data_IF_985837881145
#
_entry.id   IF_985837881145
#
_cell.length_a   1.000
_cell.length_b   1.000
_cell.length_c   1.000
_cell.angle_alpha   90.00
_cell.angle_beta   90.00
_cell.angle_gamma   90.00
#
_symmetry.space_group_name_H-M   'P 1'
#
loop_
_entity.id
_entity.type
_entity.pdbx_description
1 polymer ?
#
# COMPACT_ATOMS: atom_id res chain seq x y z
N UNK A 1 12.46 -16.58 -23.57
CA UNK A 1 13.12 -15.38 -22.55
C UNK A 1 14.38 -14.69 -23.10
N UNK A 2 14.13 -13.90 -23.25
CA UNK A 2 15.71 -13.14 -23.44
C UNK A 2 16.19 -13.20 -22.38
N UNK A 3 17.53 -13.90 -22.30
CA UNK A 3 18.49 -14.18 -21.27
C UNK A 3 19.27 -12.55 -21.15
N UNK A 4 18.85 -11.62 -20.34
CA UNK A 4 19.11 -10.83 -19.71
C UNK A 4 21.03 -10.64 -19.71
N UNK A 5 21.82 -9.61 -20.42
CA UNK A 5 22.88 -9.81 -19.88
C UNK A 5 23.62 -8.40 -19.13
N UNK A 6 24.00 -8.89 -17.70
CA UNK A 6 24.71 -7.52 -17.00
C UNK A 6 26.14 -7.27 -16.93
N UNK A 7 26.64 -6.00 -16.92
CA UNK A 7 28.18 -6.80 -16.18
C UNK A 7 28.04 -6.53 -15.08
N UNK A 8 29.23 -8.16 -14.38
CA UNK A 8 29.11 -8.44 -12.73
C UNK A 8 30.44 -7.75 -12.44
N UNK A 9 30.52 -6.72 -11.26
CA UNK A 9 31.51 -6.05 -10.71
C UNK A 9 32.77 -7.34 -10.21
N UNK A 10 31.93 -8.73 -9.56
CA UNK A 10 32.71 -9.37 -9.19
C UNK A 10 33.26 -10.16 -10.30
N UNK A 11 32.59 -10.71 -11.56
CA UNK A 11 33.57 -11.20 -12.80
C UNK A 11 34.42 -10.29 -13.61
N UNK A 12 34.05 -9.03 -13.58
CA UNK A 12 34.59 -7.69 -14.03
C UNK A 12 33.89 -8.18 -15.64
N UNK A 13 32.84 -8.49 -16.11
CA UNK A 13 32.72 -8.47 -17.89
C UNK A 13 31.32 -8.72 -17.55
N UNK A 14 30.34 -8.98 -18.88
CA UNK A 14 29.33 -8.99 -19.09
C UNK A 14 28.49 -10.35 -18.54
N UNK A 15 27.94 -10.77 -18.08
CA UNK A 15 27.81 -12.32 -17.68
C UNK A 15 25.92 -12.42 -18.04
N UNK A 16 25.40 -13.18 -18.28
CA UNK A 16 23.80 -13.47 -18.08
C UNK A 16 23.90 -13.66 -16.73
N UNK A 17 21.99 -13.40 -16.65
CA UNK A 17 21.77 -13.16 -15.43
C UNK A 17 20.56 -13.59 -15.08
N UNK A 18 20.39 -14.59 -13.98
CA UNK A 18 18.80 -14.97 -13.26
C UNK A 18 18.23 -13.67 -12.45
N UNK A 19 17.19 -13.68 -13.15
CA UNK A 19 16.17 -13.14 -12.71
C UNK A 19 15.05 -13.33 -11.41
N UNK A 20 15.49 -12.79 -10.16
CA UNK A 20 14.73 -13.66 -8.79
C UNK A 20 13.87 -12.16 -8.39
N UNK A 21 12.95 -12.54 -7.61
CA UNK A 21 11.84 -11.41 -6.99
C UNK A 21 11.90 -12.33 -5.23
N UNK A 22 11.99 -10.86 -4.57
CA UNK A 22 11.61 -11.17 -3.19
C UNK A 22 10.64 -9.67 -2.46
N UNK A 23 9.92 -9.70 -1.73
CA UNK A 23 9.46 -9.21 -0.94
C UNK A 23 10.17 -7.83 -0.19
N UNK A 24 9.91 -6.64 -0.74
CA UNK A 24 10.47 -5.56 -0.10
C UNK A 24 9.45 -4.98 0.63
N UNK A 25 9.60 -3.99 1.56
CA UNK A 25 8.72 -3.17 2.13
C UNK A 25 9.95 -1.78 2.23
N UNK A 26 9.28 -0.60 2.01
CA UNK A 26 9.45 0.75 1.81
C UNK A 26 8.61 2.00 2.78
N UNK A 27 9.26 2.56 3.78
CA UNK A 27 8.46 3.34 4.52
C UNK A 27 8.02 5.17 3.70
N UNK A 28 7.39 5.27 3.72
CA UNK A 28 6.95 6.74 3.19
C UNK A 28 5.99 8.01 3.89
N UNK A 29 6.18 8.71 3.68
CA UNK A 29 5.24 10.04 4.84
C UNK A 29 4.07 9.79 5.09
N UNK A 30 3.31 9.34 3.65
CA UNK A 30 2.09 9.00 3.64
C UNK A 30 1.54 7.19 4.60
N UNK A 31 2.62 6.61 4.61
CA UNK A 31 2.67 5.00 5.12
C UNK A 31 3.65 4.06 4.54
N UNK A 32 3.40 1.99 5.02
CA UNK A 32 4.21 1.53 4.65
C UNK A 32 4.10 0.46 3.39
N UNK A 33 4.59 0.81 2.50
CA UNK A 33 4.41 -0.10 1.48
C UNK A 33 5.31 -1.38 1.19
N UNK A 34 4.68 -2.48 0.56
CA UNK A 34 5.34 -3.86 0.13
C UNK A 34 4.98 -4.11 -1.11
N UNK A 35 5.91 -4.35 -1.56
CA UNK A 35 6.42 -4.82 -3.27
C UNK A 35 7.17 -5.45 -3.60
N UNK A 36 6.87 -6.24 -4.85
CA UNK A 36 7.55 -7.11 -5.14
C UNK A 36 9.18 -6.82 -6.01
N UNK A 37 9.78 -6.73 -5.28
CA UNK A 37 11.21 -6.10 -5.96
C UNK A 37 12.29 -7.12 -6.84
N UNK A 38 12.25 -6.85 -8.05
CA UNK A 38 13.27 -7.94 -8.81
C UNK A 38 14.77 -7.82 -8.84
N UNK A 39 15.20 -8.41 -8.75
CA UNK A 39 16.62 -8.68 -8.71
C UNK A 39 17.10 -9.33 -9.44
N UNK A 40 18.64 -9.12 -10.23
CA UNK A 40 19.66 -10.11 -11.11
C UNK A 40 20.65 -10.73 -10.06
N UNK A 41 20.59 -11.90 -10.43
CA UNK A 41 21.79 -12.89 -9.92
C UNK A 41 23.17 -13.15 -11.14
N UNK A 42 24.65 -12.85 -11.06
CA UNK A 42 25.60 -13.28 -11.69
C UNK A 42 25.27 -14.72 -11.92
N UNK A 43 24.76 -15.67 -13.26
CA UNK A 43 24.51 -17.10 -13.68
C UNK A 43 26.38 -17.60 -13.16
N UNK A 44 27.20 -16.92 -13.27
CA UNK A 44 28.73 -17.53 -12.45
C UNK A 44 29.19 -17.39 -11.57
N UNK A 45 29.09 -15.97 -10.71
CA UNK A 45 29.29 -16.18 -9.63
C UNK A 45 28.23 -16.04 -8.14
N UNK A 46 27.24 -15.76 -8.94
CA UNK A 46 26.06 -15.85 -7.44
C UNK A 46 25.32 -14.48 -7.02
N UNK A 47 26.65 -13.48 -7.29
CA UNK A 47 26.45 -11.85 -6.67
C UNK A 47 24.94 -11.35 -7.74
N UNK A 48 24.73 -10.95 -6.91
CA UNK A 48 23.48 -9.51 -7.25
C UNK A 48 24.61 -8.93 -8.33
N UNK A 49 23.52 -8.30 -8.98
CA UNK A 49 24.17 -7.34 -10.11
C UNK A 49 22.61 -6.34 -10.58
N UNK A 50 23.69 -5.60 -11.02
CA UNK A 50 22.36 -4.14 -11.04
C UNK A 50 21.86 -4.10 -12.49
N UNK A 51 20.84 -3.93 -12.89
CA UNK A 51 20.36 -3.85 -14.48
C UNK A 51 18.95 -2.54 -14.38
N UNK A 52 19.52 -1.84 -15.04
CA UNK A 52 18.46 -0.76 -15.45
C UNK A 52 17.17 -1.24 -15.42
N UNK A 53 17.13 -2.19 -16.63
CA UNK A 53 15.89 -2.52 -16.92
C UNK A 53 14.79 -3.06 -15.41
N UNK A 54 15.68 -3.40 -14.83
CA UNK A 54 14.83 -4.72 -13.18
C UNK A 54 14.59 -2.79 -12.38
N UNK A 55 15.35 -2.13 -12.73
CA UNK A 55 15.25 -0.50 -11.57
C UNK A 55 14.31 -0.21 -12.00
N UNK A 56 13.85 -0.03 -13.53
CA UNK A 56 12.34 0.62 -14.27
C UNK A 56 11.46 0.27 -13.48
N UNK A 57 11.39 -1.21 -13.71
CA UNK A 57 10.15 -2.22 -13.71
C UNK A 57 10.22 -1.95 -11.73
N UNK A 58 11.00 -2.10 -11.06
CA UNK A 58 10.76 -1.92 -9.43
C UNK A 58 9.90 -0.55 -9.18
N UNK A 59 10.70 0.42 -10.16
CA UNK A 59 9.97 1.86 -10.08
C UNK A 59 8.67 1.91 -10.05
N UNK A 60 8.39 1.27 -11.35
CA UNK A 60 7.00 0.99 -11.94
C UNK A 60 5.74 0.78 -10.72
N UNK A 61 6.35 -0.49 -10.03
CA UNK A 61 5.80 -1.37 -9.18
C UNK A 61 6.03 -0.42 -7.72
N UNK A 62 6.68 0.23 -7.21
CA UNK A 62 6.69 1.63 -6.26
C UNK A 62 5.65 2.49 -6.28
N UNK A 63 5.65 3.06 -7.29
CA UNK A 63 4.76 4.02 -8.08
C UNK A 63 3.27 3.61 -7.55
N UNK A 64 3.12 2.17 -8.66
CA UNK A 64 1.86 1.62 -8.26
C UNK A 64 1.58 1.43 -7.02
N UNK A 65 2.26 0.99 -6.25
CA UNK A 65 1.89 0.67 -4.58
C UNK A 65 1.58 2.35 -3.96
N UNK A 66 2.59 2.97 -4.09
CA UNK A 66 2.42 4.42 -3.80
C UNK A 66 1.11 5.15 -4.06
N UNK A 67 0.49 5.14 -5.29
CA UNK A 67 -0.85 5.24 -5.90
C UNK A 67 -2.08 4.45 -4.67
N UNK A 68 -1.56 3.27 -4.64
CA UNK A 68 -2.83 2.21 -3.90
C UNK A 68 -3.01 3.12 -2.65
N UNK A 69 -1.96 2.96 -1.76
CA UNK A 69 -1.72 3.95 -0.57
C UNK A 69 -2.22 4.96 -0.50
N UNK A 70 -2.19 6.64 -1.61
CA UNK A 70 -2.84 7.65 -1.70
C UNK A 70 -3.84 7.51 -1.70
N UNK A 71 -5.08 6.53 -2.74
CA UNK A 71 -6.14 6.20 -2.95
C UNK A 71 -6.62 5.78 -1.27
N UNK A 72 -6.25 4.98 -0.84
CA UNK A 72 -6.52 4.89 0.78
C UNK A 72 -6.52 5.66 2.22
N UNK A 73 -5.69 6.43 1.82
CA UNK A 73 -5.89 7.59 2.62
C UNK A 73 -6.56 8.42 2.34
N UNK A 74 -6.67 8.89 0.87
CA UNK A 74 -7.82 9.82 0.44
C UNK A 74 -9.56 9.16 1.32
N UNK A 75 -9.29 7.70 1.08
CA UNK A 75 -11.22 6.92 1.62
C UNK A 75 -11.29 7.41 2.83
N UNK A 76 -9.77 7.52 4.11
CA UNK A 76 -9.67 7.51 4.92
C UNK A 76 -10.14 8.72 5.68
N UNK A 77 -9.93 9.82 4.57
CA UNK A 77 -9.86 11.26 4.83
C UNK A 77 -11.58 11.19 5.17
N UNK A 78 -12.13 10.97 4.04
CA UNK A 78 -13.53 11.08 3.53
C UNK A 78 -14.48 10.55 4.83
N UNK A 79 -13.94 9.27 5.40
CA UNK A 79 -14.70 9.15 6.46
C UNK A 79 -14.44 9.62 7.66
N UNK A 80 -13.57 9.85 7.67
CA UNK A 80 -13.32 10.63 8.75
C UNK A 80 -14.08 12.41 8.99
N UNK A 81 -13.90 12.63 7.78
CA UNK A 81 -14.85 13.80 7.31
C UNK A 81 -16.12 13.87 7.78
N UNK A 82 -16.73 12.52 7.24
CA UNK A 82 -17.95 12.70 7.49
C UNK A 82 -18.88 12.21 8.52
N UNK A 83 -17.74 11.69 9.31
CA UNK A 83 -17.87 11.50 10.82
C UNK A 83 -17.93 12.68 11.52
N UNK A 84 -17.46 13.78 11.00
CA UNK A 84 -16.67 15.24 12.21
C UNK A 84 -18.21 15.93 11.47
N UNK A 85 -19.26 16.12 10.43
CA UNK A 85 -20.13 16.58 10.61
C UNK A 85 -21.13 16.71 11.67
N UNK A 86 -21.21 17.83 12.17
CA UNK A 86 -22.88 17.72 13.36
C UNK A 86 -23.61 17.78 12.24
N UNK A 87 -24.76 16.39 13.47
CA UNK A 87 -25.85 16.23 13.55
C UNK A 87 -26.15 17.44 14.05
N UNK A 88 -26.27 18.20 13.18
CA UNK A 88 -27.35 19.51 13.13
C UNK A 88 -28.95 19.09 13.97
N UNK A 89 -29.14 18.49 15.23
CA UNK A 89 -30.31 18.19 15.29
C UNK A 89 -31.72 18.96 15.53
N UNK A 90 -32.47 18.99 14.62
CA UNK A 90 -33.24 20.41 14.50
C UNK A 90 -34.62 19.71 15.70
N UNK A 91 -34.99 20.62 16.47
CA UNK A 91 -36.21 20.19 17.82
C UNK A 91 -36.98 19.32 17.90
N UNK A 92 -37.19 18.88 16.61
CA UNK A 92 -37.82 17.23 16.37
C UNK A 92 -37.56 16.70 16.55
N UNK A 93 -36.03 16.01 16.14
CA UNK A 93 -35.37 14.91 16.05
C UNK A 93 -35.10 14.53 17.68
N UNK A 94 -34.97 15.68 18.28
CA UNK A 94 -34.73 15.32 19.83
C UNK A 94 -35.99 14.62 20.80
N UNK A 95 -37.22 14.99 20.29
CA UNK A 95 -38.10 14.42 20.78
C UNK A 95 -38.58 13.11 20.31
N UNK A 96 -37.98 12.84 18.92
CA UNK A 96 -38.35 11.59 18.18
C UNK A 96 -36.80 10.37 19.39
N UNK A 97 -35.74 11.11 19.67
CA UNK A 97 -34.41 10.53 20.28
C UNK A 97 -35.37 9.85 21.31
N UNK A 98 -35.88 11.09 22.23
CA UNK A 98 -36.20 10.79 24.09
C UNK A 98 -37.41 9.72 23.94
N UNK A 99 -38.37 9.77 22.68
CA UNK A 99 -39.40 8.73 22.64
C UNK A 99 -38.40 6.89 22.21
N UNK A 100 -37.98 6.96 21.62
CA UNK A 100 -37.07 5.42 21.35
C UNK A 100 -36.20 5.54 22.50
N UNK A 101 -35.54 6.50 23.42
CA UNK A 101 -34.64 6.26 24.69
C UNK A 101 -35.49 5.17 25.71
N UNK A 102 -36.85 6.22 25.48
CA UNK A 102 -38.20 5.74 26.74
C UNK A 102 -38.41 4.68 26.15
N UNK A 103 -38.60 4.19 25.10
CA UNK A 103 -39.12 2.51 24.38
C UNK A 103 -38.04 1.79 25.01
N UNK A 104 -36.47 1.75 24.88
CA UNK A 104 -35.56 1.03 25.07
C UNK A 104 -35.44 0.72 26.98
N UNK A 105 -35.80 1.89 27.76
CA UNK A 105 -35.64 1.80 28.77
C UNK A 105 -36.95 0.57 29.04
N UNK A 106 -38.29 1.04 28.48
CA UNK A 106 -38.94 0.38 29.15
C UNK A 106 -39.06 -1.14 28.89
N UNK A 107 -38.50 -1.59 27.67
CA UNK A 107 -38.28 -2.79 27.28
C UNK A 107 -37.06 -3.75 28.07
N UNK A 108 -36.17 -2.73 29.14
CA UNK A 108 -35.13 -3.99 29.89
C UNK A 108 -35.91 -3.56 31.21
N UNK A 109 -37.01 -3.06 31.35
CA UNK A 109 -38.06 -3.20 32.64
C UNK A 109 -38.90 -4.56 32.67
N UNK A 110 -38.43 -5.07 31.86
CA UNK A 110 -39.21 -6.92 31.69
C UNK A 110 -38.63 -8.09 32.16
#
# INVERSE_FOLDING_TARGET
MQQSRCFCEKCNKIQDIEVNSCKESKEFNIGKITYDKLYGKCLVCGNEVYSFELSKKNKSEINKKIKELEDEVTILRIIEGSKKGNLILENGDKELLNEIESILLNKNKK
#
